data_IF_004359828671
#
_entry.id   IF_004359828671
#
_cell.length_a   1.000
_cell.length_b   1.000
_cell.length_c   1.000
_cell.angle_alpha   90.00
_cell.angle_beta   90.00
_cell.angle_gamma   90.00
#
_symmetry.space_group_name_H-M   'P 1'
#
loop_
_entity.id
_entity.type
_entity.pdbx_description
1 polymer ?
#
# COMPACT_ATOMS: atom_id res chain seq x y z
N UNK A 1 -20.69 -1.56 -10.64
CA UNK A 1 -21.15 -1.39 -9.13
C UNK A 1 -20.66 -3.15 -8.32
N UNK A 2 -20.09 -3.97 -8.65
CA UNK A 2 -19.93 -5.68 -8.14
C UNK A 2 -18.66 -5.51 -7.19
N UNK A 3 -17.76 -4.77 -8.19
CA UNK A 3 -16.65 -4.82 -7.64
C UNK A 3 -15.94 -4.23 -5.93
N UNK A 4 -17.00 -3.31 -5.50
CA UNK A 4 -16.98 -2.97 -4.65
C UNK A 4 -17.43 -3.66 -3.57
N UNK A 5 -17.94 -4.83 -3.66
CA UNK A 5 -18.75 -5.84 -2.85
C UNK A 5 -17.65 -6.87 -2.47
N UNK A 6 -16.44 -7.09 -3.36
CA UNK A 6 -15.18 -8.31 -3.44
C UNK A 6 -14.19 -7.84 -2.36
N UNK A 7 -14.21 -6.45 -1.94
CA UNK A 7 -12.92 -6.11 -1.35
C UNK A 7 -13.48 -5.26 0.29
N UNK A 8 -12.32 -5.28 1.28
CA UNK A 8 -12.66 -5.15 2.32
C UNK A 8 -11.62 -4.03 2.98
N UNK A 9 -11.84 -2.48 3.71
CA UNK A 9 -10.64 -1.68 3.69
C UNK A 9 -10.93 -1.54 5.01
N UNK A 10 -9.53 -1.87 5.69
CA UNK A 10 -9.04 -1.79 7.62
C UNK A 10 -8.31 -0.37 7.34
N UNK A 11 -8.96 0.04 8.06
CA UNK A 11 -8.15 1.89 8.75
C UNK A 11 -7.88 1.55 9.98
N UNK A 12 -6.08 1.89 10.55
CA UNK A 12 -5.29 1.82 11.52
C UNK A 12 -4.46 2.83 11.48
N UNK A 13 -4.95 3.46 12.62
CA UNK A 13 -3.65 4.41 13.17
C UNK A 13 -2.92 4.50 13.82
N UNK A 14 -1.40 4.42 13.79
CA UNK A 14 -0.11 3.88 14.69
C UNK A 14 -0.18 4.92 15.55
N UNK A 15 -0.59 5.72 15.71
CA UNK A 15 -0.74 6.69 17.08
C UNK A 15 -0.59 5.64 18.58
N UNK A 16 -1.74 4.61 18.19
CA UNK A 16 -1.17 3.97 19.98
C UNK A 16 -0.40 2.95 19.84
N UNK A 17 0.73 2.27 18.88
CA UNK A 17 1.81 2.64 18.89
C UNK A 17 3.16 3.26 19.11
N UNK A 18 2.75 4.52 18.39
CA UNK A 18 4.12 5.54 18.79
C UNK A 18 3.25 6.81 18.08
N UNK A 19 2.69 7.45 19.35
CA UNK A 19 2.15 9.01 19.13
C UNK A 19 2.66 10.17 18.01
N UNK A 20 4.21 9.33 17.70
CA UNK A 20 5.05 10.60 17.15
C UNK A 20 4.51 9.96 15.61
N UNK A 21 4.25 9.00 14.90
CA UNK A 21 3.66 8.46 13.85
C UNK A 21 2.38 9.22 13.46
N UNK A 22 1.80 9.64 12.97
CA UNK A 22 0.40 10.91 12.44
C UNK A 22 0.08 10.24 11.19
N UNK A 23 0.57 9.09 11.18
CA UNK A 23 0.30 8.52 9.88
C UNK A 23 -1.09 7.51 9.75
N UNK A 24 -1.37 7.41 8.86
CA UNK A 24 -2.82 5.90 9.11
C UNK A 24 -2.36 5.28 7.87
N UNK A 25 -2.49 3.68 7.95
CA UNK A 25 -2.31 2.59 7.08
C UNK A 25 -4.24 1.98 6.87
N UNK A 26 -3.98 2.23 5.33
CA UNK A 26 -5.61 1.43 4.87
C UNK A 26 -5.47 0.23 4.16
N UNK A 27 -5.37 -0.65 5.06
CA UNK A 27 -5.37 -2.14 3.98
C UNK A 27 -6.56 -2.24 3.23
N UNK A 28 -6.35 -3.39 2.03
CA UNK A 28 -6.98 -3.77 1.18
C UNK A 28 -7.11 -4.71 1.12
N UNK A 29 -7.96 -5.49 1.33
CA UNK A 29 -8.78 -7.24 1.59
C UNK A 29 -8.92 -7.65 0.27
N UNK A 30 -9.11 -8.32 -0.59
CA UNK A 30 -9.94 -9.32 -1.32
C UNK A 30 -10.28 -10.00 -1.28
N UNK A 31 -11.82 -10.24 -0.53
CA UNK A 31 -12.69 -11.43 0.46
C UNK A 31 -12.70 -12.92 -0.38
N UNK A 32 -12.71 -12.82 -1.51
CA UNK A 32 -12.82 -14.05 -2.42
C UNK A 32 -11.40 -14.72 -2.80
N UNK A 33 -10.13 -13.84 -2.22
CA UNK A 33 -8.97 -14.77 -2.09
C UNK A 33 -8.74 -14.74 -0.88
N UNK A 34 -9.32 -13.89 0.11
CA UNK A 34 -9.17 -14.16 1.39
C UNK A 34 -7.78 -13.62 1.68
N UNK A 35 -7.03 -12.51 1.02
CA UNK A 35 -5.81 -12.21 1.13
C UNK A 35 -5.80 -10.48 0.88
N UNK A 36 -4.84 -9.76 1.72
CA UNK A 36 -4.18 -8.56 1.38
C UNK A 36 -3.33 -8.28 -0.03
N UNK A 37 -4.64 -7.38 -0.58
CA UNK A 37 -4.01 -7.05 -1.99
C UNK A 37 -3.20 -5.60 -2.10
N UNK A 38 -3.78 -5.09 -1.23
CA UNK A 38 -2.71 -3.77 -0.99
C UNK A 38 -2.97 -2.87 0.05
N UNK A 39 -1.90 -1.61 0.45
CA UNK A 39 -1.92 -1.03 1.52
C UNK A 39 -1.88 0.58 1.16
N UNK A 40 -2.42 0.86 1.64
CA UNK A 40 -2.57 2.67 1.25
C UNK A 40 -1.85 3.07 2.61
N UNK A 41 -0.96 4.82 2.46
CA UNK A 41 -0.40 5.17 3.78
C UNK A 41 -1.32 6.59 3.60
N UNK A 42 -1.30 7.16 4.86
CA UNK A 42 -2.01 8.52 4.43
C UNK A 42 -1.50 9.60 5.44
N UNK A 43 -1.63 10.56 5.22
CA UNK A 43 -0.57 11.66 6.27
C UNK A 43 -2.22 11.65 7.44
N UNK A 44 -1.87 12.93 8.26
CA UNK A 44 -3.07 13.36 9.44
C UNK A 44 -3.80 14.38 8.67
N UNK A 45 -3.71 14.16 7.44
CA UNK A 45 -4.43 15.63 6.59
C UNK A 45 -5.21 14.79 5.62
N UNK A 46 -5.43 13.48 5.81
CA UNK A 46 -6.30 12.34 4.51
C UNK A 46 -5.37 12.66 3.38
N UNK A 47 -4.12 13.45 3.73
CA UNK A 47 -3.20 13.40 2.02
C UNK A 47 -3.00 11.89 1.72
N UNK A 48 -3.37 11.22 0.36
CA UNK A 48 -2.45 10.29 0.21
C UNK A 48 -1.10 10.42 0.04
N UNK A 49 0.07 9.84 0.80
CA UNK A 49 1.22 9.55 0.61
C UNK A 49 2.07 8.18 -0.22
N UNK A 50 1.58 7.23 -0.10
CA UNK A 50 2.15 5.84 -0.88
C UNK A 50 0.77 4.87 -1.11
N UNK A 51 0.93 4.41 -1.97
CA UNK A 51 -0.31 3.13 -2.43
C UNK A 51 1.00 1.76 -2.61
N UNK A 52 0.87 0.95 -1.94
CA UNK A 52 1.44 -0.51 -2.49
C UNK A 52 0.01 -1.46 -2.49
N UNK A 53 1.03 -2.13 -4.09
CA UNK A 53 -0.51 -2.77 -4.73
C UNK A 53 0.52 -4.42 -4.51
N UNK A 54 -0.02 -5.45 -4.02
CA UNK A 54 0.39 -6.98 -3.68
C UNK A 54 0.32 -8.01 -5.01
N UNK A 55 0.87 -7.93 -6.11
CA UNK A 55 0.18 -9.38 -7.07
C UNK A 55 -0.57 -9.09 -7.88
N UNK A 56 -1.06 -7.64 -8.02
CA UNK A 56 -2.57 -7.07 -9.13
C UNK A 56 -1.79 -6.64 -10.17
N UNK A 57 -1.72 -6.91 -11.24
CA UNK A 57 -2.13 -5.90 -12.90
C UNK A 57 -3.49 -5.97 -12.32
N UNK A 58 -4.12 -4.56 -13.36
CA UNK A 58 -5.04 -4.63 -13.53
C UNK A 58 -5.59 -5.27 -14.72
N UNK A 59 -7.02 -6.24 -14.39
CA UNK A 59 -7.31 -6.99 -15.70
C UNK A 59 -6.69 -8.69 -15.68
N UNK A 60 -5.56 -8.97 -14.69
CA UNK A 60 -5.19 -10.31 -14.55
C UNK A 60 -5.54 -10.93 -13.17
N UNK A 61 -6.58 -12.37 -12.97
CA UNK A 61 -6.95 -13.02 -12.01
C UNK A 61 -5.58 -13.72 -11.74
N UNK A 62 -4.28 -13.63 -11.95
CA UNK A 62 -2.91 -14.00 -11.53
C UNK A 62 -2.54 -13.49 -10.87
N UNK A 63 -2.27 -13.43 -9.22
CA UNK A 63 -1.52 -12.80 -8.85
C UNK A 63 0.39 -12.68 -9.56
N UNK A 64 0.83 -11.66 -9.31
CA UNK A 64 1.87 -11.15 -10.12
C UNK A 64 2.68 -11.45 -8.92
N UNK A 65 3.69 -11.66 -9.05
CA UNK A 65 5.42 -11.95 -8.57
C UNK A 65 6.08 -10.91 -8.51
N UNK A 66 4.91 -9.36 -7.77
CA UNK A 66 5.71 -8.23 -8.08
C UNK A 66 4.34 -7.48 -6.81
N UNK A 67 5.47 -6.63 -6.19
CA UNK A 67 5.01 -5.32 -5.53
C UNK A 67 5.53 -4.40 -6.50
N UNK A 68 3.95 -3.70 -6.54
CA UNK A 68 4.15 -1.81 -7.22
C UNK A 68 3.80 -1.13 -6.04
N UNK A 69 4.77 -0.25 -6.00
CA UNK A 69 4.62 1.17 -4.89
C UNK A 69 4.56 2.39 -5.54
N UNK A 70 3.90 3.14 -4.72
CA UNK A 70 3.29 4.44 -5.72
C UNK A 70 3.57 5.61 -4.39
N UNK A 71 4.39 6.21 -4.60
CA UNK A 71 4.87 7.55 -3.60
C UNK A 71 4.99 8.96 -3.94
N UNK A 72 4.01 9.80 -3.38
CA UNK A 72 4.66 11.10 -3.45
C UNK A 72 5.62 11.74 -2.59
N UNK A 73 6.63 12.19 -3.49
CA UNK A 73 8.15 12.70 -2.89
C UNK A 73 8.42 13.76 -3.73
N UNK A 74 8.78 14.66 -2.13
CA UNK A 74 9.57 15.94 -2.47
C UNK A 74 10.70 16.08 -3.28
N UNK A 75 11.17 16.62 -3.89
CA UNK A 75 12.14 16.81 -4.35
C UNK A 75 12.80 18.26 -3.77
N UNK A 76 14.63 18.10 -3.75
CA UNK A 76 15.30 19.42 -3.21
C UNK A 76 14.80 20.79 -3.82
N UNK A 77 14.51 20.28 -5.12
CA UNK A 77 13.88 21.89 -5.37
C UNK A 77 11.99 22.31 -5.22
N UNK A 78 11.87 21.52 -4.31
CA UNK A 78 10.30 21.78 -4.02
C UNK A 78 9.63 21.13 -4.65
N UNK A 79 9.93 20.41 -5.79
CA UNK A 79 9.14 19.80 -6.63
C UNK A 79 8.35 18.60 -6.13
N UNK A 80 7.08 18.60 -6.03
CA UNK A 80 6.18 17.24 -5.82
C UNK A 80 6.39 16.07 -6.80
N UNK A 81 6.79 14.78 -6.78
CA UNK A 81 6.89 14.21 -8.11
C UNK A 81 6.06 12.59 -7.27
N UNK A 82 5.75 11.88 -8.45
CA UNK A 82 4.89 9.97 -8.09
C UNK A 82 6.05 9.03 -8.35
N UNK A 83 6.64 8.92 -7.85
CA UNK A 83 7.95 7.78 -7.84
C UNK A 83 6.87 6.35 -7.79
N UNK A 84 7.17 5.58 -9.11
CA UNK A 84 6.63 4.16 -8.89
C UNK A 84 7.80 3.21 -8.86
N UNK A 85 7.90 2.38 -8.38
CA UNK A 85 8.36 1.06 -7.99
C UNK A 85 8.03 -0.14 -8.27
N UNK A 86 8.75 -1.19 -9.09
CA UNK A 86 8.36 -2.24 -9.18
C UNK A 86 9.32 -3.48 -8.76
N UNK A 87 9.16 -3.65 -7.75
CA UNK A 87 9.47 -5.22 -6.82
C UNK A 87 8.94 -6.56 -7.40
N UNK A 88 10.21 -7.38 -7.64
CA UNK A 88 9.92 -8.78 -7.41
C UNK A 88 9.64 -9.55 -6.54
N UNK A 89 8.54 -10.25 -5.85
CA UNK A 89 8.21 -10.80 -4.49
C UNK A 89 9.82 -12.16 -4.02
N UNK A 90 9.96 -12.50 -4.97
CA UNK A 90 11.38 -13.26 -5.10
C UNK A 90 13.03 -12.84 -4.97
N UNK A 91 12.64 -11.39 -4.50
CA UNK A 91 13.80 -10.20 -4.26
C UNK A 91 13.82 -9.86 -3.24
N UNK A 92 12.31 -10.35 -2.77
CA UNK A 92 12.55 -9.35 -1.24
C UNK A 92 12.77 -10.32 0.23
N UNK A 93 14.02 -10.01 0.51
CA UNK A 93 14.78 -10.35 2.01
C UNK A 93 13.56 -9.86 3.50
N UNK A 94 13.17 -10.54 3.73
CA UNK A 94 12.57 -9.87 5.08
C UNK A 94 13.31 -10.16 5.98
N UNK A 95 14.19 -9.39 6.97
CA UNK A 95 14.59 -9.66 8.02
C UNK A 95 13.50 -9.34 9.28
N UNK A 96 13.06 -10.44 10.02
CA UNK A 96 12.29 -10.50 11.20
C UNK A 96 12.96 -10.22 12.26
N UNK A 97 13.97 -8.93 12.88
CA UNK A 97 14.52 -8.79 14.07
C UNK A 97 13.58 -8.98 15.23
N UNK A 98 13.22 -9.70 15.42
CA UNK A 98 12.38 -10.08 17.03
C UNK A 98 13.11 -9.68 18.21
#
# INVERSE_FOLDING_TARGET
MEQAENYVTLRMSYKQLDPRIKEETVLLIDKRLNKMVGTRIYSENNELLQSTFFGYSKGEVKSLNAIKTEQKVILPSGKSIKMITNSKIDNLTFNINM
#
